data_IF_135017028193
#
_entry.id   IF_135017028193
#
_cell.length_a   1.000
_cell.length_b   1.000
_cell.length_c   1.000
_cell.angle_alpha   90.00
_cell.angle_beta   90.00
_cell.angle_gamma   90.00
#
_symmetry.space_group_name_H-M   'P 1'
#
loop_
_entity.id
_entity.type
_entity.pdbx_description
1 polymer ?
#
# COMPACT_ATOMS: atom_id res chain seq x y z
N UNK A 1 -7.31 6.24 55.88
CA UNK A 1 -6.16 5.33 55.45
C UNK A 1 -6.58 5.27 53.50
N UNK A 2 -6.25 5.74 52.87
CA UNK A 2 -6.56 6.23 51.39
C UNK A 2 -6.17 4.84 50.20
N UNK A 3 -7.08 4.12 49.08
CA UNK A 3 -6.76 2.93 48.62
C UNK A 3 -8.07 3.16 47.55
N UNK A 4 -8.73 3.50 46.23
CA UNK A 4 -6.95 4.23 45.24
C UNK A 4 -8.13 3.63 44.20
N UNK A 5 -8.22 4.60 43.16
CA UNK A 5 -9.31 4.32 42.08
C UNK A 5 -8.85 3.42 41.17
N UNK A 6 -9.28 2.53 40.29
CA UNK A 6 -9.42 2.11 38.79
C UNK A 6 -9.73 1.11 38.24
N UNK A 7 -10.84 1.39 37.67
CA UNK A 7 -11.01 1.92 35.95
C UNK A 7 -11.60 1.03 35.00
N UNK A 8 -12.77 1.17 35.26
CA UNK A 8 -13.52 0.51 34.26
C UNK A 8 -14.23 1.84 33.24
N UNK A 9 -13.22 1.86 31.90
CA UNK A 9 -13.55 2.66 31.09
C UNK A 9 -12.62 2.56 30.23
N UNK A 10 -12.61 1.65 29.69
CA UNK A 10 -12.10 0.53 28.89
C UNK A 10 -12.57 0.29 27.14
N UNK A 11 -14.12 0.12 27.16
CA UNK A 11 -14.05 -0.41 25.84
C UNK A 11 -15.45 0.30 24.90
N UNK A 12 -15.76 1.92 25.00
CA UNK A 12 -16.50 3.02 24.29
C UNK A 12 -15.35 3.78 23.36
N UNK A 13 -14.22 3.78 23.84
CA UNK A 13 -13.88 4.25 22.70
C UNK A 13 -13.48 3.30 21.17
N UNK A 14 -13.82 2.23 20.80
CA UNK A 14 -13.65 2.09 19.72
C UNK A 14 -14.49 1.68 18.56
N UNK A 15 -15.92 2.45 18.83
CA UNK A 15 -17.03 2.43 18.63
C UNK A 15 -17.17 3.85 17.24
N UNK A 16 -16.19 4.90 17.86
CA UNK A 16 -16.38 6.43 17.40
C UNK A 16 -16.09 6.67 16.60
N UNK A 17 -14.94 5.77 15.59
CA UNK A 17 -14.69 6.86 14.32
C UNK A 17 -15.09 5.41 13.57
N UNK A 18 -15.63 6.24 12.16
CA UNK A 18 -15.78 6.34 10.94
C UNK A 18 -16.71 5.46 10.35
N UNK A 19 -18.28 4.75 10.08
CA UNK A 19 -18.61 4.84 9.19
C UNK A 19 -18.66 5.53 7.19
N UNK A 20 -17.75 6.39 7.53
CA UNK A 20 -17.73 6.98 5.89
C UNK A 20 -16.38 7.69 5.70
N UNK A 21 -15.54 6.58 5.82
CA UNK A 21 -13.95 6.71 5.22
C UNK A 21 -14.11 5.69 4.51
N UNK A 22 -14.26 4.99 3.19
CA UNK A 22 -13.56 4.24 2.41
C UNK A 22 -12.37 4.67 2.13
N UNK A 23 -11.52 3.89 3.33
CA UNK A 23 -9.80 3.41 3.73
C UNK A 23 -9.40 3.14 2.50
N UNK A 24 -8.33 4.01 2.04
CA UNK A 24 -7.73 3.67 0.22
C UNK A 24 -6.86 2.30 1.48
N UNK A 25 -6.39 1.00 0.66
CA UNK A 25 -5.56 0.05 1.08
C UNK A 25 -4.21 0.87 1.60
N UNK A 26 -4.11 2.07 2.32
CA UNK A 26 -2.85 2.58 3.75
C UNK A 26 -2.94 1.28 4.37
N UNK A 27 -2.60 0.20 4.05
CA UNK A 27 -1.96 -1.06 4.80
C UNK A 27 -0.65 0.20 4.81
N UNK A 28 -0.51 0.12 6.48
CA UNK A 28 0.54 0.80 6.67
C UNK A 28 2.12 0.93 6.00
N UNK A 29 2.45 1.84 5.94
CA UNK A 29 3.74 2.51 5.39
C UNK A 29 4.45 1.77 5.71
N UNK A 30 4.73 0.14 5.45
CA UNK A 30 5.82 -1.33 5.36
C UNK A 30 6.67 -1.06 4.21
N UNK A 31 8.21 -0.55 4.44
CA UNK A 31 9.31 -0.65 3.48
C UNK A 31 8.98 -2.28 2.82
N UNK A 32 9.69 -2.11 2.00
CA UNK A 32 9.91 -3.68 1.17
C UNK A 32 10.81 -4.87 2.63
N UNK A 33 11.55 -4.12 2.98
CA UNK A 33 12.33 -4.96 3.84
C UNK A 33 11.30 -5.25 5.13
N UNK A 34 10.51 -4.52 5.43
CA UNK A 34 9.74 -4.80 6.88
C UNK A 34 8.93 -5.62 6.31
N UNK A 35 8.20 -5.72 4.88
CA UNK A 35 7.46 -6.76 4.73
C UNK A 35 7.85 -7.99 4.76
N UNK A 36 9.55 -8.12 3.99
CA UNK A 36 10.36 -8.97 4.13
C UNK A 36 10.36 -9.94 5.37
N UNK A 37 10.39 -8.99 6.43
CA UNK A 37 11.38 -9.15 7.43
C UNK A 37 9.62 -10.13 8.59
N UNK A 38 8.58 -9.20 8.34
CA UNK A 38 7.48 -10.04 8.53
C UNK A 38 6.81 -11.17 8.00
N UNK A 39 7.21 -11.54 6.93
CA UNK A 39 7.27 -12.67 6.11
C UNK A 39 8.11 -14.16 6.71
N UNK A 40 9.28 -13.38 7.31
CA UNK A 40 10.66 -14.49 7.49
C UNK A 40 9.78 -14.97 9.01
N UNK A 41 9.28 -13.65 9.70
CA UNK A 41 9.25 -14.12 11.01
C UNK A 41 7.72 -14.86 11.48
N UNK A 42 6.83 -14.56 10.15
CA UNK A 42 5.67 -15.93 10.31
C UNK A 42 6.38 -17.40 9.66
N UNK A 43 7.36 -17.34 8.92
CA UNK A 43 7.72 -18.93 9.24
C UNK A 43 8.43 -19.90 10.34
N UNK A 44 8.43 -18.58 11.56
CA UNK A 44 8.61 -19.30 12.90
C UNK A 44 7.94 -20.35 13.02
N UNK A 45 8.15 -21.64 13.29
CA UNK A 45 7.03 -22.55 13.92
C UNK A 45 6.83 -22.21 15.57
N UNK A 46 5.32 -22.35 15.42
CA UNK A 46 4.65 -22.05 16.63
C UNK A 46 4.62 -20.05 16.97
N UNK A 47 4.52 -19.61 16.22
CA UNK A 47 4.78 -18.09 16.24
C UNK A 47 3.12 -17.39 15.58
N UNK A 48 2.35 -17.04 16.81
CA UNK A 48 1.43 -16.39 16.42
C UNK A 48 1.48 -15.09 15.66
N UNK A 49 0.47 -14.35 15.14
CA UNK A 49 0.57 -13.34 14.52
C UNK A 49 0.53 -11.75 15.78
N UNK A 50 0.30 -12.14 16.38
CA UNK A 50 -0.42 -11.27 17.71
C UNK A 50 1.20 -11.13 18.38
N UNK A 51 2.66 -12.43 18.58
CA UNK A 51 3.87 -12.42 19.24
C UNK A 51 4.21 -12.03 17.77
N UNK A 52 4.00 -12.08 16.48
CA UNK A 52 5.16 -11.06 15.80
C UNK A 52 5.18 -10.28 15.73
N UNK A 53 3.90 -9.11 15.54
CA UNK A 53 3.40 -7.99 15.93
C UNK A 53 3.86 -7.34 17.09
N UNK A 54 3.88 -8.15 17.82
CA UNK A 54 5.12 -7.75 19.20
C UNK A 54 6.32 -7.92 19.10
N UNK A 55 6.90 -8.82 18.39
CA UNK A 55 8.27 -8.73 18.47
C UNK A 55 8.92 -8.03 17.26
N UNK A 56 7.96 -7.74 16.17
CA UNK A 56 8.44 -6.80 15.48
C UNK A 56 7.89 -4.96 16.01
N UNK A 57 7.37 -4.76 16.86
CA UNK A 57 7.29 -3.46 17.30
C UNK A 57 8.10 -3.29 18.15
N UNK A 58 8.82 -4.40 19.17
CA UNK A 58 9.83 -4.13 19.84
C UNK A 58 10.99 -3.42 18.64
N UNK A 59 11.68 -4.35 18.15
CA UNK A 59 12.62 -3.90 17.52
C UNK A 59 12.49 -2.35 16.37
N UNK A 60 11.26 -2.55 16.47
CA UNK A 60 11.02 -1.11 15.74
C UNK A 60 10.42 -0.14 16.33
N UNK A 61 10.99 0.73 17.50
CA UNK A 61 9.98 1.30 18.37
C UNK A 61 10.27 2.55 17.75
N UNK A 62 10.91 3.01 17.00
CA UNK A 62 10.84 4.57 16.52
C UNK A 62 9.52 4.84 15.66
N UNK A 63 8.70 3.85 15.18
CA UNK A 63 7.61 3.98 14.46
C UNK A 63 6.32 3.75 14.87
N UNK A 64 5.07 3.87 13.93
CA UNK A 64 3.69 3.68 14.46
C UNK A 64 3.90 1.53 14.81
N UNK A 65 2.89 1.34 16.03
CA UNK A 65 3.01 0.15 15.90
C UNK A 65 2.24 -0.49 14.57
N UNK A 66 2.34 -1.63 14.58
CA UNK A 66 1.83 -2.44 13.84
C UNK A 66 0.79 -3.44 14.39
N UNK A 67 -0.74 -3.97 14.03
CA UNK A 67 -1.21 -4.89 14.70
C UNK A 67 -1.10 -6.03 13.53
N UNK A 68 -1.57 -7.13 14.32
CA UNK A 68 -1.64 -8.43 13.93
C UNK A 68 -2.71 -8.88 12.64
N UNK A 69 -4.14 -7.95 12.58
CA UNK A 69 -4.40 -7.76 11.30
C UNK A 69 -3.55 -7.21 10.10
N UNK A 70 -2.89 -6.27 10.34
CA UNK A 70 -1.87 -6.15 9.33
C UNK A 70 -1.15 -6.94 8.37
N UNK A 71 -0.58 -8.10 9.72
CA UNK A 71 0.35 -9.06 9.30
C UNK A 71 -0.33 -10.44 8.58
N UNK A 72 -1.58 -10.83 9.23
CA UNK A 72 -2.60 -11.57 8.20
C UNK A 72 -2.74 -11.47 7.05
N UNK A 73 -3.37 -10.01 6.75
CA UNK A 73 -3.50 -9.52 5.51
C UNK A 73 -1.86 -9.47 4.02
N UNK A 74 -1.36 -9.19 4.96
CA UNK A 74 0.37 -9.08 4.31
C UNK A 74 0.53 -10.75 4.23
N UNK A 75 0.83 -11.17 5.00
CA UNK A 75 0.41 -13.05 4.88
C UNK A 75 0.05 -13.54 3.56
N UNK A 76 -1.10 -13.39 3.82
CA UNK A 76 -2.34 -13.74 2.95
C UNK A 76 -2.21 -13.17 1.23
N UNK A 77 -2.08 -12.13 1.36
CA UNK A 77 -0.95 -11.18 -0.07
C UNK A 77 0.02 -12.25 -0.30
N UNK A 78 0.87 -12.98 0.02
CA UNK A 78 2.22 -12.86 -0.14
C UNK A 78 2.01 -14.21 -1.01
N UNK A 79 1.24 -15.75 0.37
CA UNK A 79 0.73 -16.92 -0.38
C UNK A 79 -0.01 -16.52 -1.30
N UNK A 80 -1.38 -16.13 -1.72
CA UNK A 80 -1.70 -16.23 -2.96
C UNK A 80 -0.99 -15.31 -4.64
N UNK A 81 -0.28 -14.59 -4.41
CA UNK A 81 0.65 -14.08 -5.59
C UNK A 81 2.47 -14.21 -5.28
N UNK A 82 2.91 -14.67 -4.44
CA UNK A 82 4.21 -15.37 -4.18
C UNK A 82 5.23 -13.82 -3.78
N UNK A 83 4.36 -12.34 -3.70
CA UNK A 83 5.11 -11.28 -3.98
C UNK A 83 4.96 -10.48 -2.95
N UNK A 84 5.75 -10.08 -2.09
CA UNK A 84 5.67 -8.78 -1.07
C UNK A 84 5.84 -7.12 -1.94
N UNK A 85 5.69 -7.25 -3.34
CA UNK A 85 5.92 -6.16 -3.57
C UNK A 85 4.35 -5.56 -3.84
N UNK A 86 4.73 -4.30 -3.84
CA UNK A 86 3.21 -3.30 -4.31
C UNK A 86 2.91 -3.89 -5.28
N UNK A 87 1.37 -3.81 -5.67
CA UNK A 87 0.81 -4.28 -6.48
C UNK A 87 0.99 -2.60 -7.65
N UNK A 88 1.60 -2.60 -8.94
CA UNK A 88 1.77 -1.26 -9.56
C UNK A 88 0.28 -0.78 -9.46
N UNK A 89 -0.04 0.96 -9.26
CA UNK A 89 -0.91 1.58 -9.61
C UNK A 89 -1.43 1.36 -10.60
N UNK A 90 -2.69 1.37 -10.31
CA UNK A 90 -3.94 0.94 -11.58
C UNK A 90 -4.13 2.18 -12.46
N UNK A 91 -3.00 3.40 -12.23
CA UNK A 91 -2.77 4.61 -13.16
C UNK A 91 -3.55 4.99 -14.55
N UNK A 92 -3.64 5.65 -14.96
CA UNK A 92 -3.47 6.00 -16.34
C UNK A 92 -2.86 5.04 -17.10
N UNK A 93 -3.26 4.26 -18.12
CA UNK A 93 -2.30 3.45 -18.96
C UNK A 93 -1.65 4.35 -19.34
N UNK A 94 -0.10 3.88 -19.58
CA UNK A 94 0.73 4.12 -20.24
C UNK A 94 0.36 4.28 -22.12
N UNK A 95 0.73 5.67 -22.44
CA UNK A 95 0.25 5.83 -23.82
C UNK A 95 1.41 4.43 -24.33
N UNK A 96 0.88 3.72 -25.61
CA UNK A 96 1.45 2.37 -26.17
C UNK A 96 3.36 3.01 -27.23
N UNK A 97 3.95 2.54 -27.34
CA UNK A 97 5.42 3.01 -27.94
C UNK A 97 5.25 3.18 -29.52
N UNK A 98 4.17 2.41 -29.76
CA UNK A 98 3.51 2.82 -31.28
C UNK A 98 3.13 4.00 -31.58
N UNK A 99 2.52 4.26 -30.29
CA UNK A 99 2.03 5.85 -30.48
C UNK A 99 3.13 7.20 -29.80
N UNK A 100 3.68 6.73 -29.45
CA UNK A 100 4.69 7.72 -29.13
C UNK A 100 5.80 7.89 -30.74
N UNK A 101 6.03 6.55 -31.45
CA UNK A 101 6.60 6.53 -32.39
C UNK A 101 5.79 7.48 -33.50
N UNK A 102 4.36 7.35 -33.68
CA UNK A 102 3.41 7.90 -34.65
C UNK A 102 3.81 9.84 -34.50
N UNK A 103 3.47 9.67 -32.78
CA UNK A 103 3.59 11.18 -32.63
C UNK A 103 4.76 11.90 -33.04
N UNK A 104 5.90 11.08 -32.98
CA UNK A 104 7.38 11.99 -33.43
C UNK A 104 7.53 12.10 -34.37
N UNK A 105 7.23 10.85 -35.10
CA UNK A 105 7.18 10.78 -36.73
C UNK A 105 6.51 12.45 -37.31
N UNK A 106 5.21 12.33 -36.82
CA UNK A 106 4.16 13.27 -37.55
C UNK A 106 4.48 14.45 -37.15
N UNK A 107 5.36 14.97 -35.97
CA UNK A 107 5.96 16.11 -35.25
C UNK A 107 7.18 16.28 -36.07
N UNK A 108 8.15 15.42 -36.64
CA UNK A 108 9.21 15.53 -37.15
C UNK A 108 9.20 15.55 -38.57
N UNK A 109 7.47 15.12 -39.68
CA UNK A 109 7.54 15.93 -40.85
C UNK A 109 6.77 16.94 -40.93
N UNK A 110 6.27 17.86 -39.74
CA UNK A 110 5.40 19.30 -39.62
C UNK A 110 5.83 19.37 -38.72
N UNK A 111 7.02 20.30 -38.07
CA UNK A 111 7.02 20.41 -36.92
C UNK A 111 6.22 22.11 -36.00
N UNK A 112 5.93 22.71 -37.47
CA UNK A 112 5.15 23.86 -37.13
C UNK A 112 3.32 23.03 -37.16
N UNK A 113 3.40 22.28 -37.13
CA UNK A 113 1.81 22.00 -37.06
C UNK A 113 1.63 21.80 -35.65
N UNK A 114 0.03 22.39 -35.26
CA UNK A 114 -0.40 22.16 -34.32
C UNK A 114 -0.59 21.13 -33.38
N UNK A 115 -0.50 21.08 -31.98
CA UNK A 115 -0.11 19.70 -31.53
C UNK A 115 -1.20 18.98 -31.38
N UNK A 116 -2.47 20.02 -30.93
CA UNK A 116 -3.94 19.77 -30.94
C UNK A 116 -4.25 19.37 -32.15
N UNK A 117 -3.90 19.86 -33.06
CA UNK A 117 -4.18 19.07 -34.46
C UNK A 117 -3.81 17.57 -35.19
N UNK A 118 -2.38 17.43 -35.08
CA UNK A 118 -1.59 16.27 -34.63
C UNK A 118 -2.27 15.22 -33.96
N UNK A 119 -2.72 15.41 -32.53
CA UNK A 119 -3.38 14.80 -31.55
C UNK A 119 -4.74 14.09 -31.65
N UNK A 120 -5.74 15.13 -32.95
CA UNK A 120 -6.77 14.81 -33.20
C UNK A 120 -6.06 14.08 -34.81
N UNK A 121 -5.69 13.89 -35.46
CA UNK A 121 -5.08 13.35 -36.71
C UNK A 121 -4.76 11.82 -36.04
N UNK A 122 -4.05 11.37 -35.19
CA UNK A 122 -3.42 10.49 -34.76
C UNK A 122 -4.21 9.66 -33.57
N UNK A 123 -5.50 10.22 -33.80
CA UNK A 123 -6.71 9.69 -32.09
C UNK A 123 -6.05 9.56 -31.03
N UNK A 124 -4.76 10.31 -30.37
CA UNK A 124 -4.42 10.22 -29.08
C UNK A 124 -5.01 10.75 -28.07
N UNK A 125 -5.67 10.49 -27.44
CA UNK A 125 -7.06 11.38 -26.04
C UNK A 125 -6.23 12.11 -25.52
#
# INVERSE_FOLDING_TARGET
MDRGESGEARDDRMMALSKEERIPDRMMNLSKEERIELELLSGREGWSYCKIAEEFNLRHSCRQPIYFTAIRKLIKKFKETGSVLDKPRSGRPKTSDETKEAVEAKVSASPKKSLRRTSTVLGVP
#
